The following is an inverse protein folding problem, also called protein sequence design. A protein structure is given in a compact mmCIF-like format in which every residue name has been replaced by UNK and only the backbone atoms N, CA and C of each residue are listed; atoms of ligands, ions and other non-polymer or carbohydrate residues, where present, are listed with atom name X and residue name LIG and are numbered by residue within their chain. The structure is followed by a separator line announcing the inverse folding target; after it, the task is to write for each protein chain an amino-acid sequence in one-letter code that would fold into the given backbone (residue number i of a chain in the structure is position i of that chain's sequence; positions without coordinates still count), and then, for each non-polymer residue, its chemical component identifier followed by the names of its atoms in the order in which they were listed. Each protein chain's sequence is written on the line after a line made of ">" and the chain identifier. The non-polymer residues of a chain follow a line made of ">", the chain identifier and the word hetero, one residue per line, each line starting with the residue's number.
data_IF_135613049187
#
_entry.id   IF_135613049187
#
_cell.length_a   1.000
_cell.length_b   1.000
_cell.length_c   1.000
_cell.angle_alpha   90.00
_cell.angle_beta   90.00
_cell.angle_gamma   90.00
#
_symmetry.space_group_name_H-M   'P 1'
#
loop_
_entity.id
_entity.type
_entity.pdbx_description
1 polymer ?
#
# COMPACT_ATOMS: atom_id res chain seq x y z
N UNK A 1 -41.04 -15.66 -35.14
CA UNK A 1 -39.53 -16.29 -35.78
C UNK A 1 -38.36 -15.43 -36.49
N UNK A 2 -37.32 -15.42 -36.78
CA UNK A 2 -36.45 -14.68 -36.99
C UNK A 2 -35.47 -13.73 -36.19
N UNK A 3 -35.03 -14.09 -35.01
CA UNK A 3 -33.55 -13.65 -34.38
C UNK A 3 -32.89 -14.92 -33.60
N UNK A 4 -32.49 -15.87 -34.58
CA UNK A 4 -31.78 -17.25 -34.23
C UNK A 4 -30.40 -16.54 -35.27
N UNK A 5 -29.61 -15.69 -34.78
CA UNK A 5 -28.15 -15.24 -35.70
C UNK A 5 -27.04 -14.29 -35.17
N UNK A 6 -27.12 -14.60 -33.96
CA UNK A 6 -25.90 -14.08 -33.17
C UNK A 6 -25.19 -15.07 -32.22
N UNK A 7 -25.13 -16.00 -32.55
CA UNK A 7 -24.73 -17.34 -31.48
C UNK A 7 -23.81 -18.21 -32.32
N UNK A 8 -23.19 -17.56 -33.34
CA UNK A 8 -21.64 -18.06 -34.14
C UNK A 8 -20.61 -17.23 -33.97
N UNK A 9 -20.15 -16.71 -32.75
CA UNK A 9 -18.40 -16.13 -32.89
C UNK A 9 -18.15 -16.23 -31.13
N UNK A 10 -18.47 -17.60 -30.69
CA UNK A 10 -17.83 -17.95 -29.40
C UNK A 10 -17.42 -19.28 -29.50
N UNK A 11 -16.66 -19.75 -30.89
CA UNK A 11 -15.96 -21.01 -30.61
C UNK A 11 -14.63 -20.89 -31.84
N UNK A 12 -13.63 -20.66 -30.42
CA UNK A 12 -12.16 -21.23 -30.77
C UNK A 12 -11.33 -20.47 -29.81
N UNK A 13 -11.55 -21.10 -28.29
CA UNK A 13 -10.59 -20.86 -27.36
C UNK A 13 -10.19 -22.24 -26.11
N UNK A 14 -11.18 -23.10 -26.13
CA UNK A 14 -10.80 -24.66 -25.49
C UNK A 14 -10.70 -25.79 -26.58
N UNK A 15 -9.20 -25.84 -26.69
CA UNK A 15 -9.16 -27.34 -26.90
C UNK A 15 -7.34 -27.65 -26.52
N UNK A 16 -7.11 -27.85 -25.62
CA UNK A 16 -5.83 -28.31 -25.09
C UNK A 16 -5.46 -28.11 -23.30
N UNK A 17 -6.30 -28.61 -22.76
CA UNK A 17 -6.63 -29.16 -21.29
C UNK A 17 -7.05 -30.83 -21.14
N UNK A 18 -6.15 -31.47 -21.29
CA UNK A 18 -6.03 -33.19 -21.05
C UNK A 18 -5.63 -33.69 -21.66
N UNK A 19 -4.53 -33.41 -22.27
CA UNK A 19 -3.62 -34.66 -22.36
C UNK A 19 -2.32 -34.53 -22.69
N UNK A 20 -1.48 -34.49 -21.87
CA UNK A 20 0.17 -34.71 -21.51
C UNK A 20 1.03 -34.76 -20.28
N UNK A 21 0.18 -35.80 -19.38
CA UNK A 21 1.23 -35.85 -18.32
C UNK A 21 2.17 -36.58 -18.67
N UNK A 22 3.02 -36.56 -19.89
CA UNK A 22 4.58 -37.18 -20.14
C UNK A 22 5.75 -36.67 -20.47
N UNK A 23 5.04 -34.92 -20.51
CA UNK A 23 5.83 -33.73 -21.45
C UNK A 23 6.15 -33.17 -19.89
N UNK A 24 5.93 -33.47 -19.17
CA UNK A 24 6.60 -32.98 -17.59
C UNK A 24 7.86 -32.28 -17.28
N UNK A 25 8.69 -33.30 -18.46
CA UNK A 25 10.00 -32.76 -18.35
C UNK A 25 10.41 -32.55 -19.70
N UNK A 26 10.10 -32.42 -21.03
CA UNK A 26 10.56 -31.64 -22.03
C UNK A 26 10.63 -30.44 -22.17
N UNK A 27 12.00 -29.92 -21.90
CA UNK A 27 12.13 -28.29 -21.89
C UNK A 27 11.29 -27.81 -23.41
N UNK A 28 11.63 -26.44 -23.71
CA UNK A 28 11.20 -25.86 -24.47
C UNK A 28 11.47 -25.95 -26.03
N UNK A 29 10.25 -26.62 -26.88
CA UNK A 29 10.78 -26.50 -28.51
C UNK A 29 11.50 -25.73 -28.88
N UNK A 30 12.13 -25.66 -29.85
CA UNK A 30 12.96 -24.99 -30.91
C UNK A 30 11.69 -24.28 -31.78
N UNK A 31 10.91 -24.37 -31.61
CA UNK A 31 9.75 -23.77 -31.64
C UNK A 31 9.12 -22.16 -30.79
N UNK A 32 8.87 -23.42 -30.09
CA UNK A 32 8.40 -21.99 -28.50
C UNK A 32 9.72 -21.11 -27.86
N UNK A 33 10.75 -21.61 -28.57
CA UNK A 33 11.83 -20.77 -28.06
C UNK A 33 11.94 -19.48 -28.99
N UNK A 34 11.85 -20.03 -30.47
CA UNK A 34 11.69 -19.12 -31.42
C UNK A 34 10.82 -17.62 -31.43
N UNK A 35 9.60 -17.91 -30.77
CA UNK A 35 8.48 -17.68 -30.70
C UNK A 35 8.75 -16.37 -29.25
N UNK A 36 9.37 -17.11 -28.20
CA UNK A 36 9.25 -15.99 -26.98
C UNK A 36 10.56 -15.61 -27.46
N UNK A 37 11.71 -15.45 -28.49
CA UNK A 37 12.44 -14.93 -28.74
C UNK A 37 12.27 -13.50 -29.46
N UNK A 38 11.23 -13.84 -30.52
CA UNK A 38 10.60 -12.48 -31.16
C UNK A 38 9.85 -11.83 -30.69
N UNK A 39 9.24 -12.74 -29.01
CA UNK A 39 7.72 -11.91 -28.48
C UNK A 39 9.07 -10.76 -27.73
N UNK A 40 10.40 -10.99 -27.28
CA UNK A 40 11.17 -10.43 -26.24
C UNK A 40 11.82 -9.07 -26.66
N UNK A 41 11.71 -9.91 -28.53
CA UNK A 41 12.54 -8.82 -29.13
C UNK A 41 11.40 -7.38 -29.18
N UNK A 42 10.03 -7.29 -29.62
CA UNK A 42 9.00 -6.92 -29.46
C UNK A 42 8.74 -6.02 -28.17
N UNK A 43 8.60 -6.75 -27.66
CA UNK A 43 8.66 -6.36 -25.55
C UNK A 43 9.36 -5.46 -24.90
N UNK A 44 10.49 -5.44 -25.86
CA UNK A 44 12.15 -4.65 -25.58
C UNK A 44 12.57 -5.38 -24.09
N UNK A 45 12.45 -6.53 -24.31
CA UNK A 45 13.05 -7.30 -23.09
C UNK A 45 14.67 -8.15 -23.78
N UNK A 46 14.56 -7.86 -24.98
CA UNK A 46 15.91 -8.27 -25.55
C UNK A 46 16.87 -6.99 -26.41
N UNK A 47 17.80 -6.86 -26.03
CA UNK A 47 18.66 -5.74 -26.46
C UNK A 47 19.78 -6.17 -27.00
N UNK A 48 20.69 -5.35 -28.42
CA UNK A 48 21.21 -6.16 -28.98
C UNK A 48 22.49 -5.23 -28.91
N UNK A 49 24.02 -5.40 -28.53
CA UNK A 49 25.02 -4.79 -28.50
C UNK A 49 25.36 -4.85 -26.99
N UNK A 50 26.69 -3.97 -26.47
CA UNK A 50 27.21 -3.74 -25.80
C UNK A 50 26.56 -2.61 -24.45
N UNK A 51 25.79 -1.76 -25.39
CA UNK A 51 24.81 -0.55 -24.66
C UNK A 51 23.87 -0.41 -23.87
N UNK A 52 23.31 -1.52 -24.84
CA UNK A 52 22.06 -2.34 -24.33
C UNK A 52 21.64 -2.45 -23.10
N UNK A 53 22.78 -3.15 -22.86
CA UNK A 53 22.75 -3.91 -21.46
C UNK A 53 22.96 -3.24 -20.26
N UNK A 54 22.29 -3.49 -19.35
CA UNK A 54 21.04 -4.44 -19.28
C UNK A 54 20.00 -3.94 -19.86
N UNK A 55 19.23 -5.25 -20.29
CA UNK A 55 17.72 -4.80 -20.89
C UNK A 55 16.82 -4.30 -20.00
N UNK A 56 16.13 -3.27 -20.22
CA UNK A 56 15.27 -1.79 -19.37
C UNK A 56 14.05 -3.05 -18.76
N UNK A 57 14.49 -2.78 -17.42
CA UNK A 57 13.54 -3.49 -16.11
C UNK A 57 11.94 -3.08 -16.86
N UNK A 58 10.81 -3.25 -17.21
CA UNK A 58 9.87 -2.73 -17.08
C UNK A 58 8.78 -2.32 -15.17
N UNK A 59 8.79 -0.65 -15.14
CA UNK A 59 8.70 -0.56 -13.80
C UNK A 59 6.85 -0.64 -13.67
N UNK A 60 6.63 -1.96 -12.71
CA UNK A 60 5.28 -1.98 -12.38
C UNK A 60 3.96 -1.37 -11.99
N UNK A 61 5.20 -0.21 -11.18
CA UNK A 61 4.02 0.73 -10.63
C UNK A 61 3.05 1.58 -11.41
N UNK A 62 1.98 1.17 -10.83
CA UNK A 62 1.18 2.12 -11.68
C UNK A 62 0.54 3.38 -11.29
N UNK A 63 1.29 4.01 -10.15
CA UNK A 63 1.11 5.02 -9.43
C UNK A 63 2.32 5.91 -9.52
N UNK A 64 2.20 7.35 -10.52
CA UNK A 64 2.92 8.49 -10.79
C UNK A 64 3.21 8.76 -9.21
N UNK A 65 4.87 9.26 -9.48
CA UNK A 65 5.04 9.95 -8.16
C UNK A 65 4.55 10.85 -7.79
N UNK A 66 3.48 11.92 -8.34
CA UNK A 66 2.82 13.12 -7.81
C UNK A 66 1.39 11.47 -6.68
N UNK A 67 1.37 10.75 -7.02
CA UNK A 67 0.24 10.15 -6.34
C UNK A 67 0.53 9.49 -4.80
N UNK A 68 2.13 8.91 -5.39
CA UNK A 68 2.48 8.45 -4.18
C UNK A 68 3.20 9.53 -2.90
N UNK A 69 3.27 10.86 -3.46
CA UNK A 69 3.42 12.13 -2.36
C UNK A 69 1.96 12.56 -1.94
N UNK A 70 0.93 12.37 -2.89
CA UNK A 70 -0.38 12.44 -1.95
C UNK A 70 -0.44 11.40 -0.85
N UNK A 71 -0.45 10.21 -1.09
CA UNK A 71 -0.82 9.14 0.00
C UNK A 71 0.26 9.15 1.08
N UNK A 72 1.15 9.22 0.22
CA UNK A 72 2.71 9.54 1.87
C UNK A 72 1.83 11.14 2.53
N UNK A 73 1.90 11.73 2.01
CA UNK A 73 1.09 13.50 2.54
C UNK A 73 -0.22 12.77 3.78
N UNK A 74 -0.91 12.14 2.67
CA UNK A 74 -2.48 11.91 4.00
C UNK A 74 -1.92 10.48 5.09
N UNK A 75 -0.80 9.50 4.64
CA UNK A 75 -0.52 8.85 6.01
C UNK A 75 0.07 9.78 7.36
N UNK A 76 0.79 10.26 6.57
CA UNK A 76 1.86 11.19 7.74
C UNK A 76 0.46 12.35 8.34
N UNK A 77 -0.56 12.79 7.55
CA UNK A 77 -1.44 13.54 8.67
C UNK A 77 -2.33 13.23 9.23
N UNK A 78 -2.77 11.44 9.03
CA UNK A 78 -3.47 10.61 9.82
C UNK A 78 -2.45 10.28 10.88
N UNK A 79 -0.72 10.17 11.13
CA UNK A 79 -0.22 9.72 11.98
C UNK A 79 -0.01 8.13 12.00
N UNK A 80 -0.39 7.55 10.54
CA UNK A 80 0.77 6.34 10.22
C UNK A 80 1.76 6.14 9.65
N UNK A 81 2.69 7.15 9.71
CA UNK A 81 3.98 7.40 9.43
C UNK A 81 4.59 7.64 10.81
N UNK A 82 5.55 7.23 11.01
CA UNK A 82 6.38 7.30 12.54
C UNK A 82 7.92 8.06 12.11
N UNK A 83 8.59 8.59 13.04
CA UNK A 83 9.97 9.13 12.26
C UNK A 83 10.58 8.64 13.61
N UNK A 84 11.70 8.00 13.64
CA UNK A 84 12.15 7.00 14.77
C UNK A 84 11.44 5.73 15.46
N UNK A 85 12.94 5.13 16.18
CA UNK A 85 12.26 3.69 16.58
C UNK A 85 11.98 4.01 17.72
N UNK A 86 11.38 4.45 18.90
CA UNK A 86 10.46 4.47 19.98
C UNK A 86 8.84 4.95 19.64
N UNK A 87 8.61 5.17 18.25
CA UNK A 87 7.00 5.55 17.79
C UNK A 87 6.54 4.47 16.94
N UNK A 88 7.31 2.76 17.11
CA UNK A 88 6.61 2.04 16.35
C UNK A 88 5.80 0.95 17.37
N UNK A 89 4.54 0.99 16.79
CA UNK A 89 3.76 1.17 16.05
C UNK A 89 3.23 2.65 15.76
N UNK A 90 2.61 2.90 14.52
CA UNK A 90 2.21 3.98 14.40
C UNK A 90 0.88 3.87 15.43
N UNK A 91 0.67 5.04 16.30
CA UNK A 91 -0.93 5.02 17.03
C UNK A 91 -1.20 6.19 15.60
N UNK A 92 -2.52 5.77 15.75
CA UNK A 92 -3.57 6.80 14.60
C UNK A 92 -3.94 7.78 15.38
N UNK A 93 -3.51 9.22 14.47
CA UNK A 93 -4.24 10.40 15.49
C UNK A 93 -5.58 10.54 16.18
N UNK A 94 -6.91 9.39 15.33
CA UNK A 94 -8.40 9.18 15.88
C UNK A 94 -7.97 8.67 17.38
N UNK A 95 -6.49 7.87 17.46
CA UNK A 95 -6.42 6.99 18.60
C UNK A 95 -5.77 8.19 20.00
N UNK A 96 -5.02 9.24 19.39
CA UNK A 96 -4.28 10.24 20.23
C UNK A 96 -5.26 11.26 20.84
N UNK A 97 -6.60 10.89 19.80
CA UNK A 97 -7.33 12.66 20.32
C UNK A 97 -8.24 11.72 21.91
N UNK A 98 -7.26 13.29 22.62
CA UNK A 98 -8.08 13.35 24.27
C UNK A 98 -9.32 14.29 23.82
N UNK A 99 -10.41 13.35 23.92
CA UNK A 99 -11.95 13.78 23.90
C UNK A 99 -12.65 14.88 24.37
N UNK A 100 -11.47 15.49 25.65
CA UNK A 100 -11.58 17.05 26.26
C UNK A 100 -10.89 18.06 24.92
N UNK A 101 -11.53 19.04 24.75
CA UNK A 101 -11.14 20.22 24.15
C UNK A 101 -10.41 21.22 25.01
N UNK A 102 -9.58 21.52 24.33
CA UNK A 102 -8.41 22.74 25.61
C UNK A 102 -9.08 23.68 26.57
N UNK A 103 -10.55 23.99 25.89
CA UNK A 103 -11.74 24.82 26.85
C UNK A 103 -12.21 24.19 27.89
N UNK A 104 -12.27 22.72 27.45
CA UNK A 104 -12.83 21.62 28.95
C UNK A 104 -11.42 21.58 29.64
N UNK A 105 -10.55 21.20 29.58
CA UNK A 105 -9.49 21.42 30.06
C UNK A 105 -8.99 22.33 31.33
N UNK A 106 -9.18 23.97 30.72
CA UNK A 106 -9.28 25.10 31.28
C UNK A 106 -10.19 24.81 32.01
N UNK A 107 -11.58 24.40 31.83
CA UNK A 107 -12.82 24.55 33.26
C UNK A 107 -12.67 23.76 34.30
N UNK A 108 -11.99 22.56 33.78
CA UNK A 108 -11.35 21.79 34.62
C UNK A 108 -10.51 21.87 35.99
N UNK A 109 -9.29 22.44 35.11
CA UNK A 109 -8.82 23.09 35.67
C UNK A 109 -8.74 24.16 36.92
N UNK A 110 -9.49 24.69 36.50
CA UNK A 110 -10.09 26.06 36.98
C UNK A 110 -11.03 25.40 38.27
N UNK A 111 -11.96 24.91 38.11
CA UNK A 111 -12.51 23.92 38.86
C UNK A 111 -11.76 23.30 40.21
N UNK A 112 -10.61 23.07 39.61
CA UNK A 112 -9.90 21.76 40.51
C UNK A 112 -8.71 22.89 41.72
N UNK A 113 -8.64 23.70 40.78
CA UNK A 113 -7.75 24.78 41.71
C UNK A 113 -9.06 25.79 42.79
N UNK A 114 -10.36 26.02 42.49
CA UNK A 114 -11.40 26.37 43.29
C UNK A 114 -11.51 25.34 44.04
N UNK A 115 -11.52 23.73 43.99
CA UNK A 115 -11.77 23.09 45.26
C UNK A 115 -10.23 22.61 46.29
N UNK A 116 -9.28 23.61 46.15
CA UNK A 116 -7.91 23.17 46.34
C UNK A 116 -7.25 22.00 46.43
N UNK A 117 -7.83 21.14 45.30
CA UNK A 117 -6.80 19.80 44.40
C UNK A 117 -5.89 20.15 43.99
N UNK A 118 -5.71 21.46 43.03
CA UNK A 118 -4.31 21.48 42.65
C UNK A 118 -3.61 22.70 43.27
N UNK A 119 -1.98 22.01 44.13
CA UNK A 119 -1.14 23.04 44.64
C UNK A 119 0.10 23.42 44.06
N UNK A 120 0.50 24.96 44.57
CA UNK A 120 1.82 25.02 43.39
C UNK A 120 2.41 25.59 44.79
N UNK A 121 3.97 24.58 44.07
CA UNK A 121 4.91 24.66 45.50
C UNK A 121 5.69 23.62 46.14
N UNK A 122 7.00 23.64 46.57
CA UNK A 122 7.47 22.06 47.24
C UNK A 122 7.39 21.89 48.87
N UNK A 123 6.59 22.84 48.81
CA UNK A 123 5.80 23.03 51.05
C UNK A 123 4.69 22.15 50.92
N UNK A 124 3.86 22.50 49.27
CA UNK A 124 2.33 22.19 49.83
C UNK A 124 1.62 20.65 49.16
N UNK A 125 3.33 19.79 48.92
CA UNK A 125 2.45 18.21 48.15
C UNK A 125 2.92 17.45 49.40
N UNK A 126 1.93 16.25 49.23
CA UNK A 126 0.29 16.80 48.97
C UNK A 126 -0.47 17.29 49.00
N UNK A 127 -1.54 17.44 48.15
CA UNK A 127 -2.97 18.41 48.72
C UNK A 127 -3.56 17.89 49.25
N UNK A 128 -3.54 18.69 51.02
CA UNK A 128 -5.00 18.39 51.62
C UNK A 128 -5.98 18.27 51.31
N UNK A 129 -6.92 17.42 50.46
CA UNK A 129 -8.15 16.90 50.39
C UNK A 129 -8.20 15.81 50.85
N UNK A 130 -9.24 15.66 51.95
CA UNK A 130 -9.64 14.11 52.39
C UNK A 130 -11.02 13.96 51.99
#
# INVERSE_FOLDING_TARGET
>A
MKTLATALMLSMSVLAAGAQAAEADQGPTRAQVQAELQQAKVSGQYTFGEEGYPAPIAQTSSLTSQQVQAELAQAKNAGEVTFGNLDYPPVAAAERATTLSRAQVQTELAQAKSEGLVTFGNLDYPPLGS
#
